data_IF_256941961129
#
_entry.id   IF_256941961129
#
_cell.length_a   1.000
_cell.length_b   1.000
_cell.length_c   1.000
_cell.angle_alpha   90.00
_cell.angle_beta   90.00
_cell.angle_gamma   90.00
#
_symmetry.space_group_name_H-M   'P 1'
#
loop_
_entity.id
_entity.type
_entity.pdbx_description
1 polymer ?
#
# COMPACT_ATOMS: atom_id res chain seq x y z
N UNK A 1 -15.79 -5.85 27.09
CA UNK A 1 -16.01 -4.40 26.88
C UNK A 1 -14.65 -3.27 26.42
N UNK A 2 -13.54 -3.85 26.62
CA UNK A 2 -12.09 -3.75 26.27
C UNK A 2 -11.92 -3.61 24.95
N UNK A 3 -12.16 -4.65 24.56
CA UNK A 3 -12.19 -5.42 22.77
C UNK A 3 -12.85 -4.39 21.68
N UNK A 4 -13.66 -3.86 22.04
CA UNK A 4 -14.70 -3.11 21.11
C UNK A 4 -14.10 -1.73 20.88
N UNK A 5 -13.25 -1.12 22.15
CA UNK A 5 -12.32 -0.06 22.73
C UNK A 5 -11.32 0.30 21.18
N UNK A 6 -10.49 -1.19 21.53
CA UNK A 6 -9.29 -1.62 20.82
C UNK A 6 -9.50 -1.81 19.08
N UNK A 7 -10.74 -2.60 19.10
CA UNK A 7 -10.92 -2.87 17.65
C UNK A 7 -11.77 -1.01 17.06
N UNK A 8 -12.14 -0.03 17.67
CA UNK A 8 -12.15 1.47 17.27
C UNK A 8 -11.56 2.23 17.30
N UNK A 9 -10.02 1.76 17.88
CA UNK A 9 -9.38 2.71 18.26
C UNK A 9 -8.08 2.31 16.67
N UNK A 10 -8.07 1.12 16.41
CA UNK A 10 -7.81 0.02 15.36
C UNK A 10 -8.09 0.34 14.03
N UNK A 11 -9.57 0.86 14.28
CA UNK A 11 -10.52 1.17 13.19
C UNK A 11 -10.52 3.10 12.78
N UNK A 12 -10.05 3.66 13.44
CA UNK A 12 -9.47 4.97 13.37
C UNK A 12 -8.63 5.79 12.56
N UNK A 13 -7.17 4.98 13.15
CA UNK A 13 -5.84 5.13 12.18
C UNK A 13 -6.00 4.58 11.10
N UNK A 14 -6.73 3.53 10.66
CA UNK A 14 -7.05 2.63 9.47
C UNK A 14 -7.75 2.86 8.53
N UNK A 15 -8.54 4.26 9.11
CA UNK A 15 -9.63 4.77 7.85
C UNK A 15 -8.49 5.91 6.87
N UNK A 16 -8.00 6.13 7.58
CA UNK A 16 -6.81 7.76 6.99
C UNK A 16 -6.11 7.21 5.72
N UNK A 17 -5.10 6.04 6.10
CA UNK A 17 -4.40 5.29 5.76
C UNK A 17 -4.97 4.58 4.12
N UNK A 18 -6.16 4.13 4.37
CA UNK A 18 -7.18 3.73 2.84
C UNK A 18 -7.18 4.89 2.11
N UNK A 19 -8.17 5.54 2.75
CA UNK A 19 -8.73 6.55 2.22
C UNK A 19 -7.38 7.12 1.28
N UNK A 20 -6.60 7.59 2.32
CA UNK A 20 -5.07 7.91 1.65
C UNK A 20 -4.62 7.13 -0.03
N UNK A 21 -4.28 5.78 0.54
CA UNK A 21 -3.98 5.17 -0.85
C UNK A 21 -5.41 5.21 -1.82
N UNK A 22 -6.72 5.19 -1.42
CA UNK A 22 -7.06 5.52 -2.81
C UNK A 22 -7.30 6.50 -3.66
N UNK A 23 -6.71 7.65 -2.51
CA UNK A 23 -6.20 9.22 -3.41
C UNK A 23 -5.31 8.86 -4.38
N UNK A 24 -4.17 7.99 -3.81
CA UNK A 24 -3.11 7.47 -4.71
C UNK A 24 -3.54 6.62 -5.99
N UNK A 25 -4.11 5.90 -5.55
CA UNK A 25 -4.39 5.08 -6.98
C UNK A 25 -5.14 5.70 -7.69
N UNK A 26 -5.86 6.65 -7.79
CA UNK A 26 -7.10 7.61 -8.24
C UNK A 26 -6.01 8.43 -9.37
N UNK A 27 -5.17 9.07 -8.58
CA UNK A 27 -3.78 9.60 -9.13
C UNK A 27 -2.67 9.00 -10.32
N UNK A 28 -2.37 7.63 -9.96
CA UNK A 28 -2.12 6.68 -10.18
C UNK A 28 -2.71 6.00 -11.92
N UNK A 29 -4.21 6.04 -11.59
CA UNK A 29 -4.61 5.55 -13.02
C UNK A 29 -5.13 6.72 -14.09
N UNK A 30 -5.08 8.24 -13.26
CA UNK A 30 -4.93 9.27 -14.28
C UNK A 30 -3.78 9.49 -15.20
N UNK A 31 -2.24 9.28 -14.49
CA UNK A 31 -1.40 8.49 -15.45
C UNK A 31 -1.11 7.18 -16.05
N UNK A 32 -2.49 6.74 -16.25
CA UNK A 32 -2.30 5.20 -17.22
C UNK A 32 -2.11 3.81 -16.27
N UNK A 33 -1.49 4.01 -15.07
CA UNK A 33 -1.18 3.47 -13.62
C UNK A 33 -2.25 2.34 -13.09
N UNK A 34 -2.63 1.27 -13.05
CA UNK A 34 -3.81 0.39 -12.24
C UNK A 34 -3.09 0.30 -11.13
N UNK A 35 -1.63 0.69 -10.58
CA UNK A 35 -1.66 -0.17 -9.44
C UNK A 35 -0.27 1.24 -8.78
N UNK A 36 -0.31 0.96 -7.02
CA UNK A 36 0.63 1.74 -6.05
C UNK A 36 1.76 0.85 -5.87
N UNK A 37 2.76 1.88 -6.01
CA UNK A 37 3.94 1.14 -5.38
C UNK A 37 4.72 1.90 -4.00
N UNK A 38 4.34 1.23 -2.82
CA UNK A 38 4.62 1.74 -1.69
C UNK A 38 5.96 0.80 -1.11
N UNK A 39 6.98 1.56 -0.45
CA UNK A 39 8.11 1.04 0.43
C UNK A 39 7.57 0.38 1.36
N UNK A 40 6.34 1.05 2.23
CA UNK A 40 5.83 0.58 3.58
C UNK A 40 4.44 -0.33 3.37
N UNK A 41 3.82 -1.30 4.26
CA UNK A 41 2.46 -1.36 4.04
C UNK A 41 2.10 -1.37 5.53
N UNK A 42 1.80 -0.33 6.03
CA UNK A 42 0.95 -0.54 7.45
C UNK A 42 0.18 -1.85 7.54
N UNK A 43 0.18 -2.04 8.80
CA UNK A 43 -1.02 -3.94 8.85
C UNK A 43 -2.37 -3.12 9.00
N UNK A 44 -3.37 -1.88 8.99
CA UNK A 44 -4.31 -1.69 9.06
C UNK A 44 -4.47 -1.69 7.61
N UNK A 45 -3.90 -1.13 6.59
CA UNK A 45 -3.90 -1.23 5.22
C UNK A 45 -3.99 -2.55 4.67
N UNK A 46 -2.74 -3.13 5.03
CA UNK A 46 -2.81 -4.45 4.78
C UNK A 46 -4.26 -5.49 4.93
N UNK A 47 -4.63 -5.61 5.85
CA UNK A 47 -5.78 -6.39 6.10
C UNK A 47 -6.87 -5.91 5.11
N UNK A 48 -7.14 -4.25 4.99
CA UNK A 48 -8.32 -3.73 4.71
C UNK A 48 -7.92 -4.15 3.11
N UNK A 49 -6.96 -4.31 2.61
CA UNK A 49 -6.43 -4.42 1.12
C UNK A 49 -6.96 -5.87 0.62
N UNK A 50 -6.91 -6.37 1.68
CA UNK A 50 -7.24 -8.17 1.55
C UNK A 50 -8.83 -8.11 1.80
N UNK A 51 -9.18 -7.69 2.40
CA UNK A 51 -10.80 -7.54 2.70
C UNK A 51 -11.60 -7.06 1.51
N UNK A 52 -11.15 -5.70 0.80
CA UNK A 52 -11.30 -5.61 -0.15
C UNK A 52 -10.98 -6.19 -1.56
N UNK A 53 -10.68 -7.20 -1.39
CA UNK A 53 -9.89 -7.76 -2.55
C UNK A 53 -8.66 -6.99 -3.74
N UNK A 54 -7.54 -6.86 -2.93
CA UNK A 54 -6.61 -6.30 -3.72
C UNK A 54 -5.60 -7.14 -4.04
N UNK A 55 -4.80 -7.08 -4.81
CA UNK A 55 -3.82 -7.76 -5.25
C UNK A 55 -2.59 -7.20 -4.84
N UNK A 56 -1.80 -7.20 -3.76
CA UNK A 56 -0.64 -7.36 -2.67
C UNK A 56 0.74 -8.05 -2.99
N UNK A 57 2.00 -7.76 -3.78
CA UNK A 57 3.04 -8.34 -4.41
C UNK A 57 3.75 -7.55 -4.04
N UNK A 58 5.22 -7.92 -3.75
CA UNK A 58 6.29 -8.01 -3.21
C UNK A 58 7.21 -8.27 -4.53
N UNK A 59 7.96 -6.64 -4.89
CA UNK A 59 8.94 -6.64 -6.41
C UNK A 59 10.07 -6.22 -6.04
N UNK A 60 11.29 -6.61 -6.44
CA UNK A 60 12.99 -6.27 -5.75
C UNK A 60 13.13 -4.90 -7.01
N UNK A 61 12.94 -4.32 -6.66
CA UNK A 61 13.68 -2.94 -7.98
C UNK A 61 14.92 -2.52 -7.88
N UNK A 62 15.70 -2.59 -8.71
CA UNK A 62 16.94 -1.95 -8.58
C UNK A 62 16.93 -1.16 -9.13
N UNK A 63 17.27 0.11 -8.03
CA UNK A 63 18.00 1.24 -8.57
C UNK A 63 19.42 1.88 -8.77
N UNK A 64 19.93 2.53 -9.85
CA UNK A 64 20.50 3.28 -10.20
C UNK A 64 21.14 3.88 -9.08
N UNK A 65 22.05 3.68 -8.25
CA UNK A 65 22.84 4.88 -7.78
C UNK A 65 23.81 5.43 -8.68
N UNK A 66 24.45 7.08 -8.26
CA UNK A 66 25.41 7.65 -9.01
C UNK A 66 26.72 6.92 -8.74
N UNK A 67 27.44 6.75 -10.25
CA UNK A 67 28.49 6.06 -10.12
C UNK A 67 28.45 4.01 -9.79
N UNK A 68 27.82 3.60 -11.07
CA UNK A 68 27.62 1.97 -10.48
C UNK A 68 27.01 0.98 -9.64
N UNK A 69 27.02 1.88 -8.45
CA UNK A 69 26.33 1.26 -7.46
C UNK A 69 24.54 0.50 -7.42
N UNK A 70 24.42 -0.25 -7.84
CA UNK A 70 22.98 -0.91 -8.16
C UNK A 70 22.12 -1.16 -6.59
N UNK A 71 21.63 -0.50 -5.90
CA UNK A 71 20.86 -0.66 -4.86
C UNK A 71 19.62 -1.72 -5.15
N UNK A 72 19.30 -2.64 -4.52
CA UNK A 72 17.89 -3.22 -4.23
C UNK A 72 17.39 -2.29 -3.39
N UNK A 73 16.46 -2.69 -4.21
CA UNK A 73 15.21 -1.67 -3.53
C UNK A 73 13.82 -2.70 -3.42
N UNK A 74 13.10 -2.95 -2.13
CA UNK A 74 12.04 -3.32 -1.94
C UNK A 74 11.04 -3.05 -1.97
N UNK A 75 9.70 -3.43 -2.95
CA UNK A 75 8.79 -2.63 -2.72
C UNK A 75 7.22 -2.97 -2.67
N UNK A 76 6.47 -3.24 -2.56
CA UNK A 76 5.05 -3.56 -2.27
C UNK A 76 4.00 -2.57 -3.30
N UNK A 77 3.99 -3.96 -4.79
CA UNK A 77 2.98 -3.79 -5.82
C UNK A 77 1.63 -3.43 -5.24
N UNK A 78 0.63 -2.73 -5.39
CA UNK A 78 -0.72 -2.92 -5.14
C UNK A 78 -1.56 -2.20 -5.78
N UNK A 79 -2.66 -3.49 -6.72
CA UNK A 79 -3.55 -3.42 -7.47
C UNK A 79 -4.72 -3.61 -7.13
N UNK A 80 -5.93 -3.52 -7.97
CA UNK A 80 -7.23 -4.15 -7.84
C UNK A 80 -7.02 -5.25 -8.44
N UNK A 81 -7.96 -6.16 -7.86
CA UNK A 81 -8.09 -7.59 -8.77
C UNK A 81 -9.01 -7.56 -9.89
N UNK A 82 -10.20 -6.29 -10.26
CA UNK A 82 -10.74 -6.34 -11.15
C UNK A 82 -10.33 -5.37 -12.00
#
# INVERSE_FOLDING_TARGET
>A
MLESAFEQLKLSECSDDFDQFLLLLEKEKKQGQNYVTLSTLPKGLHYRLIQEDYIIKREERTVKRFLFFKKSVLYYVVRPSK
#
